data_IF_167470399312
#
_entry.id   IF_167470399312
#
_cell.length_a   1.000
_cell.length_b   1.000
_cell.length_c   1.000
_cell.angle_alpha   90.00
_cell.angle_beta   90.00
_cell.angle_gamma   90.00
#
_symmetry.space_group_name_H-M   'P 1'
#
loop_
_entity.id
_entity.type
_entity.pdbx_description
1 polymer ?
#
# COMPACT_ATOMS: atom_id res chain seq x y z
N UNK A 1 53.84 61.44 21.18
CA UNK A 1 53.84 59.96 21.42
C UNK A 1 53.55 59.59 22.79
N UNK A 2 52.46 58.81 22.71
CA UNK A 2 51.10 58.00 22.34
C UNK A 2 50.57 57.06 23.00
N UNK A 3 49.13 56.89 23.52
CA UNK A 3 48.83 56.94 24.71
C UNK A 3 47.50 56.94 24.38
N UNK A 4 46.40 56.72 24.05
CA UNK A 4 44.84 57.14 23.64
C UNK A 4 44.63 55.73 24.93
N UNK A 5 44.06 55.73 26.01
CA UNK A 5 42.80 54.98 26.64
C UNK A 5 42.15 55.42 26.03
N UNK A 6 40.81 54.74 25.40
CA UNK A 6 39.37 54.55 25.15
C UNK A 6 38.99 52.78 25.39
N UNK A 7 38.42 53.20 26.57
CA UNK A 7 37.49 51.97 27.27
C UNK A 7 35.98 52.31 27.41
N UNK A 8 35.20 51.23 26.75
CA UNK A 8 33.67 51.17 26.68
C UNK A 8 32.40 51.88 25.65
N UNK A 9 32.93 50.80 24.59
CA UNK A 9 30.94 50.96 24.53
C UNK A 9 30.62 49.14 24.92
N UNK A 10 29.99 48.65 25.46
CA UNK A 10 29.32 47.49 25.86
C UNK A 10 28.60 47.01 24.76
N UNK A 11 29.04 45.92 23.71
CA UNK A 11 27.96 45.33 23.04
C UNK A 11 27.21 44.33 23.35
N UNK A 12 26.05 44.16 23.49
CA UNK A 12 25.05 42.90 24.17
C UNK A 12 25.28 41.89 23.02
N UNK A 13 26.21 41.11 23.02
CA UNK A 13 26.12 40.00 21.89
C UNK A 13 24.75 39.00 22.16
N UNK A 14 23.56 39.34 21.23
CA UNK A 14 22.47 38.66 21.45
C UNK A 14 22.76 37.06 20.80
N UNK A 15 22.06 36.25 21.06
CA UNK A 15 22.21 34.84 20.82
C UNK A 15 21.33 34.42 19.56
N UNK A 16 22.54 34.10 18.23
CA UNK A 16 22.05 33.75 16.98
C UNK A 16 21.04 32.75 17.01
N UNK A 17 19.54 32.66 16.42
CA UNK A 17 18.78 31.64 16.16
C UNK A 17 19.56 30.66 15.11
N UNK A 18 19.57 29.16 16.04
CA UNK A 18 19.96 27.84 15.14
C UNK A 18 18.68 27.94 14.23
N UNK A 19 18.98 28.18 13.15
CA UNK A 19 18.01 27.78 11.94
C UNK A 19 19.24 27.44 11.02
N UNK A 20 19.70 26.33 10.84
CA UNK A 20 19.92 25.44 9.64
C UNK A 20 20.15 23.70 10.03
N UNK A 21 18.57 23.53 9.10
CA UNK A 21 18.46 22.05 9.01
C UNK A 21 19.21 21.96 7.98
N UNK A 22 20.40 21.60 8.89
CA UNK A 22 21.94 20.88 7.40
C UNK A 22 20.78 19.79 6.91
N UNK A 23 20.56 19.35 5.44
CA UNK A 23 20.23 18.11 4.96
C UNK A 23 21.42 17.43 4.89
N UNK A 24 21.15 16.42 5.74
CA UNK A 24 22.23 15.26 6.04
C UNK A 24 22.26 14.09 5.19
N UNK A 25 23.14 13.80 3.87
CA UNK A 25 22.71 13.34 3.05
C UNK A 25 22.53 11.74 3.27
N UNK A 26 21.39 11.81 2.60
CA UNK A 26 21.07 10.15 3.28
C UNK A 26 21.08 9.29 2.85
N UNK A 27 21.74 7.87 3.26
CA UNK A 27 22.07 7.24 2.74
C UNK A 27 21.55 5.86 2.40
N UNK A 28 21.18 5.47 0.77
CA UNK A 28 20.69 4.37 0.37
C UNK A 28 21.13 3.25 0.01
N UNK A 29 20.47 1.93 0.58
CA UNK A 29 20.66 0.54 0.24
C UNK A 29 19.77 -0.34 -0.08
N UNK A 30 20.48 -0.77 -0.94
CA UNK A 30 18.76 -2.28 -1.10
C UNK A 30 19.32 -3.26 -0.68
N UNK A 31 18.91 -3.48 1.19
CA UNK A 31 19.21 -4.01 2.07
C UNK A 31 18.95 -6.01 1.12
N UNK A 32 17.76 -5.88 0.76
CA UNK A 32 17.25 -7.40 0.16
C UNK A 32 17.69 -7.92 -0.98
N UNK A 33 18.31 -6.85 -2.01
CA UNK A 33 19.35 -7.11 -2.92
C UNK A 33 20.58 -7.58 -2.83
N UNK A 34 21.09 -6.89 -1.52
CA UNK A 34 22.37 -7.28 -1.04
C UNK A 34 22.92 -8.57 -0.05
N UNK A 35 21.29 -8.66 0.52
CA UNK A 35 21.54 -9.82 1.19
C UNK A 35 21.73 -10.74 0.08
N UNK A 36 20.57 -11.11 -0.62
CA UNK A 36 19.97 -12.27 -1.40
C UNK A 36 21.29 -12.53 -2.69
N UNK A 37 22.06 -11.74 -3.18
CA UNK A 37 23.43 -11.77 -3.75
C UNK A 37 23.93 -12.36 -3.36
N UNK A 38 25.05 -11.71 -2.06
CA UNK A 38 25.61 -12.48 -0.91
C UNK A 38 25.29 -13.92 -0.80
N UNK A 39 24.21 -13.98 -0.09
CA UNK A 39 23.63 -15.54 0.09
C UNK A 39 24.12 -16.54 -1.10
N UNK A 40 23.60 -16.20 -2.33
CA UNK A 40 23.35 -16.80 -3.86
C UNK A 40 24.68 -16.94 -4.04
N UNK A 41 25.86 -16.22 -3.72
CA UNK A 41 27.30 -16.07 -4.68
C UNK A 41 28.15 -17.03 -3.68
N UNK A 42 27.93 -16.99 -2.12
CA UNK A 42 28.75 -17.21 -0.95
C UNK A 42 28.42 -18.59 -0.30
N UNK A 43 27.60 -19.48 -1.15
CA UNK A 43 27.12 -20.73 -0.21
C UNK A 43 25.41 -21.05 -0.14
N UNK A 44 24.69 -20.51 0.15
CA UNK A 44 23.43 -20.72 0.42
C UNK A 44 22.86 -21.52 -1.04
N UNK A 45 22.89 -20.83 -1.88
CA UNK A 45 22.39 -21.91 -3.43
C UNK A 45 22.49 -23.07 -3.10
N UNK A 46 23.80 -23.79 -2.17
CA UNK A 46 23.82 -25.12 -2.08
C UNK A 46 23.21 -25.38 -0.58
N UNK A 47 23.25 -24.53 0.51
CA UNK A 47 22.37 -24.65 1.52
C UNK A 47 24.16 -24.65 2.53
N UNK A 48 24.96 -24.07 2.35
CA UNK A 48 26.44 -23.80 2.77
C UNK A 48 26.44 -23.08 3.50
N UNK A 49 26.27 -23.04 4.96
CA UNK A 49 25.91 -21.80 5.81
C UNK A 49 27.49 -21.44 6.72
N UNK A 50 27.97 -22.74 6.43
CA UNK A 50 29.20 -22.65 7.25
C UNK A 50 30.31 -21.78 6.18
N UNK A 51 30.31 -21.78 4.66
CA UNK A 51 31.01 -20.89 3.24
C UNK A 51 30.30 -19.39 3.85
N UNK A 52 29.25 -19.37 3.47
CA UNK A 52 28.40 -17.92 4.21
C UNK A 52 29.12 -17.25 5.69
N UNK A 53 29.09 -17.73 6.59
CA UNK A 53 30.09 -17.66 7.59
C UNK A 53 31.29 -17.15 7.59
N UNK A 54 31.58 -17.82 6.80
CA UNK A 54 33.31 -17.61 6.46
C UNK A 54 33.54 -16.10 5.40
N UNK A 55 32.24 -16.25 4.85
CA UNK A 55 32.14 -14.83 3.52
C UNK A 55 32.30 -13.44 4.80
N UNK A 56 31.22 -13.75 5.40
CA UNK A 56 30.63 -12.49 6.24
C UNK A 56 31.80 -12.09 7.23
N UNK A 57 32.84 -13.07 7.87
CA UNK A 57 34.19 -13.33 8.59
C UNK A 57 34.77 -12.27 7.96
N UNK A 58 35.27 -12.80 6.58
CA UNK A 58 35.87 -11.95 5.68
C UNK A 58 35.97 -10.30 5.63
N UNK A 59 34.69 -10.45 4.42
CA UNK A 59 33.84 -9.10 4.41
C UNK A 59 34.05 -8.02 5.69
N UNK A 60 33.55 -8.56 7.31
CA UNK A 60 33.78 -7.34 8.05
C UNK A 60 35.15 -7.06 8.24
N UNK A 61 36.20 -8.44 8.37
CA UNK A 61 37.45 -7.74 8.20
C UNK A 61 37.85 -7.00 7.18
N UNK A 62 37.49 -7.04 6.42
CA UNK A 62 37.89 -6.04 5.35
C UNK A 62 37.43 -4.63 5.28
N UNK A 63 35.91 -4.83 6.17
CA UNK A 63 35.42 -3.20 6.06
C UNK A 63 35.82 -2.52 7.64
N UNK A 64 36.20 -3.42 8.57
CA UNK A 64 36.63 -2.61 9.55
C UNK A 64 38.05 -2.11 9.08
N UNK A 65 38.92 -3.25 8.46
CA UNK A 65 40.32 -2.14 7.82
C UNK A 65 39.76 -1.35 6.98
N UNK A 66 39.27 -1.27 6.17
CA UNK A 66 38.84 -0.51 5.42
C UNK A 66 38.23 1.47 6.04
N UNK A 67 37.56 0.71 7.23
CA UNK A 67 36.86 2.35 7.70
C UNK A 67 37.56 2.55 8.84
N UNK A 68 38.95 2.24 9.10
CA UNK A 68 39.94 1.70 10.13
C UNK A 68 39.52 2.19 11.65
N UNK A 69 38.13 1.16 11.62
CA UNK A 69 37.48 0.70 12.83
C UNK A 69 37.98 -0.31 14.01
N UNK A 70 39.09 -0.29 13.98
CA UNK A 70 39.52 -1.66 13.91
C UNK A 70 39.39 -1.62 15.81
N UNK A 71 39.27 -2.35 16.95
CA UNK A 71 38.90 -3.16 17.96
C UNK A 71 39.91 -2.77 18.88
N UNK A 72 41.67 -2.05 18.61
CA UNK A 72 42.87 -1.97 19.60
C UNK A 72 43.86 -2.95 17.94
N UNK A 73 45.06 -3.15 18.10
CA UNK A 73 46.08 -3.77 17.97
C UNK A 73 46.64 -4.52 19.17
N UNK A 74 46.24 -5.59 19.32
CA UNK A 74 46.80 -6.16 21.09
C UNK A 74 45.65 -6.33 21.85
N UNK A 75 45.37 -5.43 22.81
CA UNK A 75 44.38 -4.78 23.61
C UNK A 75 43.18 -4.88 23.12
N UNK A 76 42.27 -5.52 22.89
CA UNK A 76 40.76 -5.55 22.68
C UNK A 76 40.34 -3.96 23.43
N UNK A 77 39.63 -3.39 22.78
CA UNK A 77 38.92 -1.81 23.03
C UNK A 77 37.83 -2.16 22.26
N UNK A 78 36.57 -2.45 22.73
CA UNK A 78 35.26 -2.36 22.29
C UNK A 78 35.02 -0.57 21.56
N UNK A 79 34.77 -1.00 20.46
CA UNK A 79 34.53 0.76 20.13
C UNK A 79 33.20 0.77 19.52
N UNK A 80 32.14 0.90 19.97
CA UNK A 80 30.54 0.79 19.97
C UNK A 80 30.38 1.94 18.54
N UNK A 81 29.44 1.37 18.03
CA UNK A 81 28.95 1.82 16.86
C UNK A 81 27.57 2.87 17.37
N UNK A 82 27.76 4.40 17.28
CA UNK A 82 26.63 5.04 17.42
C UNK A 82 26.26 5.85 16.25
N UNK A 83 25.31 6.71 16.78
CA UNK A 83 25.02 7.45 15.36
C UNK A 83 26.19 8.41 14.59
N UNK A 84 26.82 9.30 15.61
CA UNK A 84 27.90 9.91 15.46
C UNK A 84 29.18 9.08 14.46
N UNK A 85 29.30 8.18 14.62
CA UNK A 85 30.05 7.06 13.85
C UNK A 85 29.69 6.66 12.68
N UNK A 86 28.57 6.88 12.33
CA UNK A 86 28.34 6.38 10.55
C UNK A 86 28.26 7.32 9.93
N UNK A 87 29.49 8.08 9.23
CA UNK A 87 29.73 8.79 8.72
C UNK A 87 29.56 8.21 6.59
N UNK A 88 29.18 6.87 6.47
CA UNK A 88 29.42 6.47 5.70
C UNK A 88 28.71 4.97 5.28
N UNK A 89 28.07 4.78 4.68
CA UNK A 89 27.44 3.47 4.12
C UNK A 89 27.90 2.26 4.59
N UNK A 90 29.26 2.26 4.60
CA UNK A 90 30.34 0.76 4.81
C UNK A 90 29.75 0.89 6.48
N UNK A 91 29.52 1.40 6.75
CA UNK A 91 29.00 1.31 8.29
C UNK A 91 27.52 0.93 8.76
N UNK A 92 26.52 0.59 8.06
CA UNK A 92 25.46 0.30 7.72
C UNK A 92 25.57 -1.44 7.25
N UNK A 93 26.66 -1.60 6.27
CA UNK A 93 27.19 -2.76 5.66
C UNK A 93 27.56 -3.48 6.69
N UNK A 94 28.39 -3.02 7.68
CA UNK A 94 29.45 -3.34 8.69
C UNK A 94 28.13 -4.07 9.86
N UNK A 95 27.15 -3.51 10.47
CA UNK A 95 26.17 -3.87 11.17
C UNK A 95 25.04 -4.71 10.44
N UNK A 96 25.09 -4.80 9.42
CA UNK A 96 24.37 -6.04 8.63
C UNK A 96 25.20 -7.17 8.34
N UNK A 97 26.12 -7.08 8.10
CA UNK A 97 27.21 -8.56 8.24
C UNK A 97 27.34 -9.09 9.73
N UNK A 98 27.25 -8.37 10.32
CA UNK A 98 27.86 -8.81 11.91
C UNK A 98 26.55 -9.69 12.56
N UNK A 99 24.89 -8.78 11.68
CA UNK A 99 23.78 -9.97 11.96
C UNK A 99 23.55 -10.82 11.21
N UNK A 100 24.13 -11.27 10.02
CA UNK A 100 24.23 -11.76 8.91
C UNK A 100 25.14 -12.91 9.56
N UNK A 101 26.23 -12.90 9.61
CA UNK A 101 27.02 -13.83 10.29
C UNK A 101 26.90 -14.19 11.98
N UNK A 102 26.14 -14.12 12.45
CA UNK A 102 25.18 -14.15 13.86
C UNK A 102 24.22 -15.58 13.16
N UNK A 103 23.28 -14.98 12.42
CA UNK A 103 22.06 -15.44 11.92
C UNK A 103 22.79 -16.95 11.20
N UNK A 104 23.78 -16.76 10.05
CA UNK A 104 24.15 -17.41 9.31
C UNK A 104 24.78 -18.90 10.54
N UNK A 105 25.29 -18.25 11.43
CA UNK A 105 25.87 -19.66 12.59
C UNK A 105 24.79 -20.39 13.24
N UNK A 106 23.63 -19.37 13.75
CA UNK A 106 22.60 -20.01 14.02
C UNK A 106 21.73 -20.98 12.98
N UNK A 107 21.98 -20.86 11.89
CA UNK A 107 21.41 -21.82 10.59
C UNK A 107 21.74 -22.85 10.20
N UNK A 108 23.27 -23.32 10.23
CA UNK A 108 24.69 -23.64 11.03
C UNK A 108 24.62 -25.20 11.45
N UNK A 109 23.72 -24.31 12.94
CA UNK A 109 23.33 -25.49 13.89
C UNK A 109 22.14 -26.16 13.81
N UNK A 110 21.35 -25.60 12.84
CA UNK A 110 19.50 -25.75 12.40
C UNK A 110 19.57 -26.71 11.76
N UNK A 111 20.87 -27.34 10.84
CA UNK A 111 20.58 -27.98 9.81
C UNK A 111 21.71 -29.16 9.46
N UNK A 112 21.62 -29.61 10.90
CA UNK A 112 22.28 -30.53 11.17
C UNK A 112 21.45 -32.06 11.09
N UNK A 113 21.97 -32.75 10.47
CA UNK A 113 21.39 -34.14 9.57
C UNK A 113 20.19 -34.87 11.06
N UNK A 114 20.67 -34.89 12.25
CA UNK A 114 19.91 -35.15 13.01
C UNK A 114 19.15 -34.48 13.66
N UNK A 115 18.90 -32.92 13.28
CA UNK A 115 18.53 -32.17 14.17
C UNK A 115 19.38 -31.44 15.37
N UNK A 116 18.47 -30.09 16.15
CA UNK A 116 19.64 -29.99 16.96
C UNK A 116 19.45 -30.83 18.36
N UNK A 117 20.95 -31.13 19.04
CA UNK A 117 20.81 -31.75 20.78
C UNK A 117 20.12 -29.92 21.26
N UNK A 118 20.02 -30.43 22.88
CA UNK A 118 19.44 -29.42 23.40
C UNK A 118 20.41 -28.17 23.71
N UNK A 119 21.34 -28.45 24.17
CA UNK A 119 22.42 -27.71 24.46
C UNK A 119 22.88 -27.09 23.08
N UNK A 120 22.91 -27.71 21.67
CA UNK A 120 22.90 -27.22 20.42
C UNK A 120 21.68 -25.98 20.05
N UNK A 121 20.75 -26.50 20.58
CA UNK A 121 19.00 -25.34 20.59
C UNK A 121 19.36 -24.17 21.16
N UNK A 122 20.19 -24.46 22.63
CA UNK A 122 20.27 -22.95 23.52
C UNK A 122 20.91 -22.07 22.72
N UNK A 123 22.57 -23.05 21.91
CA UNK A 123 23.44 -21.77 21.30
C UNK A 123 22.85 -21.47 20.22
N UNK A 124 21.97 -22.20 19.21
CA UNK A 124 21.16 -21.98 18.05
C UNK A 124 20.49 -20.70 18.38
N UNK A 125 19.42 -20.64 19.75
CA UNK A 125 18.51 -19.54 20.18
C UNK A 125 19.72 -18.23 21.18
N UNK A 126 21.00 -18.04 21.02
CA UNK A 126 21.87 -17.73 21.56
C UNK A 126 22.46 -16.65 20.41
N UNK A 127 22.66 -17.61 19.12
CA UNK A 127 22.87 -16.96 18.43
C UNK A 127 22.04 -16.13 17.44
N UNK A 128 20.67 -16.36 17.33
CA UNK A 128 19.74 -15.57 17.15
C UNK A 128 19.45 -14.25 18.01
N UNK A 129 19.84 -14.32 19.00
CA UNK A 129 19.58 -13.22 19.82
C UNK A 129 20.45 -12.14 19.65
N UNK A 130 21.52 -12.87 19.41
CA UNK A 130 22.76 -11.79 19.05
C UNK A 130 22.36 -11.04 17.33
N UNK A 131 21.64 -11.95 16.53
CA UNK A 131 21.44 -11.36 15.18
C UNK A 131 21.04 -10.50 15.66
N UNK A 132 19.44 -10.51 16.18
CA UNK A 132 18.30 -9.66 16.93
C UNK A 132 18.87 -8.67 17.26
N UNK A 133 19.78 -8.98 17.92
CA UNK A 133 20.64 -7.14 18.71
C UNK A 133 21.18 -6.25 18.09
N UNK A 134 21.84 -6.95 16.44
CA UNK A 134 22.40 -6.10 15.16
C UNK A 134 21.32 -5.81 14.68
N UNK A 135 20.50 -6.75 14.07
CA UNK A 135 19.37 -6.12 13.50
C UNK A 135 18.47 -5.04 13.58
N UNK A 136 18.19 -4.48 15.12
CA UNK A 136 17.13 -3.78 15.90
C UNK A 136 18.50 -2.66 15.97
N UNK A 137 20.00 -2.44 15.90
CA UNK A 137 20.51 -1.44 16.15
C UNK A 137 20.99 -0.95 14.69
N UNK A 138 20.95 -1.79 13.73
CA UNK A 138 21.16 -1.88 11.99
C UNK A 138 19.94 -0.70 11.84
N UNK A 139 18.50 -1.20 12.10
CA UNK A 139 17.32 -0.58 12.13
C UNK A 139 17.16 1.01 12.39
N UNK A 140 17.41 0.91 13.92
CA UNK A 140 17.56 2.69 14.68
C UNK A 140 18.59 3.51 13.52
N UNK A 141 19.38 3.06 12.74
CA UNK A 141 21.00 3.65 12.76
C UNK A 141 20.16 3.86 10.95
N UNK A 142 19.54 2.88 10.46
CA UNK A 142 18.86 3.49 9.39
C UNK A 142 17.43 4.51 9.22
N UNK A 143 16.67 4.41 10.52
CA UNK A 143 15.64 5.23 11.19
C UNK A 143 16.09 6.82 10.71
N UNK A 144 17.61 6.97 11.42
CA UNK A 144 17.91 8.04 11.56
C UNK A 144 19.01 8.90 10.55
N UNK A 145 19.72 7.78 9.48
CA UNK A 145 20.78 8.17 8.89
C UNK A 145 20.59 7.64 7.10
N UNK A 146 19.47 7.30 7.00
CA UNK A 146 19.35 6.06 5.50
C UNK A 146 17.89 7.03 5.16
N UNK A 147 17.61 6.86 3.21
CA UNK A 147 16.47 7.19 3.18
C UNK A 147 14.97 6.33 3.56
N UNK A 148 14.30 6.76 3.14
CA UNK A 148 12.70 6.09 3.33
C UNK A 148 12.69 4.91 3.23
N UNK A 149 13.21 4.55 2.00
CA UNK A 149 13.50 3.05 1.79
C UNK A 149 14.32 1.77 2.18
N UNK A 150 15.73 2.59 2.75
CA UNK A 150 16.48 1.39 3.43
C UNK A 150 15.65 1.69 5.04
N UNK A 151 15.20 2.09 5.22
CA UNK A 151 14.58 2.36 6.63
C UNK A 151 13.59 1.75 6.55
N UNK A 152 12.54 0.83 5.71
CA UNK A 152 11.63 0.23 5.53
C UNK A 152 12.21 -1.63 5.32
N UNK A 153 13.16 -1.11 4.51
CA UNK A 153 14.19 -2.44 4.23
C UNK A 153 14.73 -3.39 5.68
N UNK A 154 15.35 -1.85 6.44
CA UNK A 154 15.79 -2.46 7.69
C UNK A 154 14.68 -2.97 8.76
N UNK A 155 13.54 -1.81 8.49
CA UNK A 155 12.76 -2.56 9.81
C UNK A 155 12.29 -3.86 9.04
N UNK A 156 11.93 -4.35 7.92
CA UNK A 156 11.45 -5.78 7.72
C UNK A 156 12.57 -6.49 7.91
N UNK A 157 13.69 -6.53 7.71
CA UNK A 157 15.05 -7.44 8.30
C UNK A 157 14.59 -7.28 9.93
N UNK A 158 14.75 -6.70 10.99
CA UNK A 158 14.65 -7.03 12.04
C UNK A 158 13.47 -7.62 12.14
N UNK A 159 12.45 -7.25 11.59
CA UNK A 159 11.12 -8.05 11.89
C UNK A 159 11.15 -9.66 11.75
N UNK A 160 11.95 -9.49 10.37
CA UNK A 160 11.88 -10.67 9.91
C UNK A 160 13.30 -11.94 10.98
N UNK A 161 14.53 -10.95 11.24
CA UNK A 161 15.19 -11.84 12.52
C UNK A 161 14.35 -11.96 14.05
N UNK A 162 13.75 -10.94 14.41
CA UNK A 162 12.55 -11.16 16.00
C UNK A 162 11.41 -12.35 15.51
N UNK A 163 11.20 -12.44 14.38
CA UNK A 163 10.21 -13.71 14.19
C UNK A 163 10.68 -14.83 14.09
N UNK A 164 12.14 -15.16 13.71
CA UNK A 164 12.62 -15.98 13.39
C UNK A 164 13.62 -16.62 14.93
N UNK A 165 13.67 -15.29 15.78
CA UNK A 165 14.09 -15.64 17.12
C UNK A 165 12.80 -16.31 17.78
N UNK A 166 11.85 -15.51 17.95
CA UNK A 166 10.42 -16.57 18.49
C UNK A 166 9.89 -17.73 17.87
N UNK A 167 10.22 -17.86 16.66
CA UNK A 167 10.08 -19.18 16.02
C UNK A 167 10.58 -20.27 17.19
N UNK A 168 11.99 -20.31 16.78
CA UNK A 168 13.28 -21.32 17.42
C UNK A 168 12.74 -21.19 18.89
N UNK A 169 12.58 -20.40 19.57
CA UNK A 169 12.04 -20.59 20.97
C UNK A 169 10.87 -20.92 21.49
N UNK A 170 10.09 -21.32 20.29
CA UNK A 170 8.42 -22.06 20.45
C UNK A 170 7.73 -21.33 21.22
N UNK A 171 8.13 -20.11 21.69
CA UNK A 171 7.06 -18.86 22.65
C UNK A 171 6.51 -18.13 22.07
N UNK A 172 5.19 -17.33 22.41
CA UNK A 172 4.78 -16.01 21.71
C UNK A 172 4.47 -16.14 20.46
N UNK A 173 3.67 -17.27 20.01
CA UNK A 173 3.28 -17.55 18.51
C UNK A 173 2.81 -16.68 18.12
N UNK A 174 2.01 -15.49 18.91
CA UNK A 174 1.29 -13.84 18.23
C UNK A 174 1.88 -13.28 17.74
N UNK A 175 3.18 -12.77 18.66
CA UNK A 175 4.39 -12.00 19.01
C UNK A 175 5.30 -11.92 17.13
N UNK A 176 5.43 -13.80 17.19
CA UNK A 176 6.24 -14.12 15.72
C UNK A 176 5.63 -13.57 14.45
N UNK A 177 4.11 -14.11 14.72
CA UNK A 177 3.17 -13.88 13.75
C UNK A 177 3.32 -12.71 13.35
N UNK A 178 2.82 -11.69 14.10
CA UNK A 178 2.84 -10.15 14.37
C UNK A 178 4.05 -10.15 13.04
N UNK A 179 5.48 -9.85 13.56
CA UNK A 179 6.28 -9.96 12.81
C UNK A 179 6.84 -10.60 11.70
N UNK A 180 6.57 -11.74 11.10
CA UNK A 180 6.46 -12.23 10.10
C UNK A 180 5.19 -11.82 9.14
N UNK A 181 4.00 -11.14 10.05
CA UNK A 181 3.31 -10.14 8.30
C UNK A 181 3.70 -9.22 8.47
N UNK A 182 4.01 -8.55 9.35
CA UNK A 182 4.88 -7.10 9.50
C UNK A 182 5.81 -7.04 7.97
N UNK A 183 6.69 -8.25 8.25
CA UNK A 183 8.42 -8.12 7.41
C UNK A 183 7.49 -8.48 5.88
N UNK A 184 6.22 -9.28 6.06
CA UNK A 184 5.72 -10.04 4.25
C UNK A 184 5.11 -8.73 3.99
N UNK A 185 4.52 -7.97 4.59
CA UNK A 185 3.86 -6.58 4.24
C UNK A 185 4.89 -5.52 3.51
N UNK A 186 5.72 -5.43 4.35
CA UNK A 186 6.86 -4.56 3.45
C UNK A 186 7.45 -5.11 2.02
N UNK A 187 7.51 -6.56 1.97
CA UNK A 187 8.24 -6.63 0.86
C UNK A 187 6.87 -6.69 -0.08
N UNK A 188 5.91 -7.78 -0.14
CA UNK A 188 4.82 -6.93 -0.80
C UNK A 188 4.74 -6.06 -1.34
N UNK A 189 4.94 -5.07 -0.48
CA UNK A 189 4.66 -3.76 -0.75
C UNK A 189 5.69 -3.16 -2.20
N UNK A 190 6.71 -2.81 -1.40
CA UNK A 190 8.12 -2.85 -2.11
C UNK A 190 8.63 -3.94 -3.44
N UNK A 191 7.55 -4.42 -3.39
CA UNK A 191 7.38 -5.76 -5.00
C UNK A 191 6.52 -4.56 -5.69
N UNK A 192 6.03 -3.78 -5.27
CA UNK A 192 4.64 -3.45 -6.30
C UNK A 192 5.42 -2.21 -6.93
N UNK A 193 6.07 -2.08 -6.08
CA UNK A 193 6.89 -0.66 -6.96
C UNK A 193 8.62 -0.26 -7.36
N UNK A 194 9.28 -1.43 -7.02
CA UNK A 194 10.56 -1.78 -7.68
C UNK A 194 10.93 -2.55 -9.02
N UNK A 195 12.01 -1.65 -9.43
CA UNK A 195 12.13 -2.79 -10.50
C UNK A 195 12.23 -4.02 -10.35
N UNK A 196 11.98 -4.74 -11.87
CA UNK A 196 11.98 -6.54 -12.25
C UNK A 196 12.85 -7.24 -11.50
N UNK A 197 14.06 -7.00 -11.01
CA UNK A 197 15.16 -7.69 -10.40
C UNK A 197 14.30 -7.22 -8.48
N UNK A 198 14.33 -6.82 -7.83
CA UNK A 198 13.58 -6.40 -7.15
C UNK A 198 11.88 -6.54 -6.84
N UNK A 199 11.04 -6.60 -7.50
CA UNK A 199 10.42 -7.51 -7.76
C UNK A 199 10.19 -9.27 -7.63
N UNK A 200 10.96 -10.13 -8.54
CA UNK A 200 11.22 -11.30 -7.45
C UNK A 200 12.03 -11.56 -6.66
N UNK A 201 12.73 -10.89 -5.88
CA UNK A 201 13.81 -10.59 -5.03
C UNK A 201 12.75 -10.92 -3.86
N UNK A 202 11.79 -9.94 -3.90
CA UNK A 202 10.76 -9.71 -2.66
C UNK A 202 9.78 -10.64 -3.01
N UNK A 203 9.29 -11.18 -3.91
CA UNK A 203 8.22 -12.41 -4.12
C UNK A 203 8.49 -13.37 -3.66
N UNK A 204 10.05 -13.48 -3.63
CA UNK A 204 10.80 -15.08 -3.25
C UNK A 204 11.06 -14.64 -1.88
N UNK A 205 11.31 -13.60 -1.50
CA UNK A 205 11.68 -13.26 0.11
C UNK A 205 9.76 -13.56 0.86
N UNK A 206 8.32 -13.01 -0.11
CA UNK A 206 7.37 -13.43 0.96
C UNK A 206 6.73 -14.85 0.70
N UNK A 207 7.01 -15.62 -0.05
CA UNK A 207 7.38 -17.19 -0.68
C UNK A 207 8.25 -18.26 0.69
N UNK A 208 9.16 -17.58 0.87
CA UNK A 208 10.45 -18.14 2.07
C UNK A 208 9.33 -17.87 3.49
N UNK A 209 8.58 -16.67 4.05
CA UNK A 209 8.32 -16.39 4.87
C UNK A 209 7.09 -17.27 5.01
N UNK A 210 6.18 -18.31 4.04
CA UNK A 210 4.76 -18.35 4.18
C UNK A 210 4.81 -19.92 4.96
N UNK A 211 5.73 -20.49 4.83
CA UNK A 211 5.82 -21.79 5.14
C UNK A 211 5.90 -21.36 7.68
N UNK A 212 6.61 -20.93 7.43
CA UNK A 212 6.50 -19.72 9.25
C UNK A 212 5.19 -19.22 9.62
N UNK A 213 4.79 -18.48 8.70
CA UNK A 213 3.24 -18.08 8.94
C UNK A 213 2.27 -18.87 8.85
N UNK A 214 2.43 -20.26 8.25
CA UNK A 214 1.17 -21.22 7.97
C UNK A 214 1.40 -21.86 9.68
N UNK A 215 2.42 -21.94 10.07
CA UNK A 215 2.99 -23.15 11.08
C UNK A 215 2.79 -22.21 12.39
N UNK A 216 2.72 -20.82 12.04
CA UNK A 216 2.47 -19.87 13.63
C UNK A 216 0.86 -20.33 13.53
N UNK A 217 0.09 -19.45 12.56
CA UNK A 217 -1.18 -19.83 12.89
C UNK A 217 -1.80 -21.20 13.46
N UNK A 218 -0.95 -22.65 12.28
CA UNK A 218 -1.36 -23.96 13.44
C UNK A 218 -1.40 -24.18 14.93
N UNK A 219 -0.44 -23.36 14.90
CA UNK A 219 0.10 -23.17 16.32
C UNK A 219 -0.85 -22.68 17.34
N UNK A 220 -1.64 -21.36 17.25
CA UNK A 220 -2.19 -20.44 17.46
C UNK A 220 -3.59 -20.93 17.02
N UNK A 221 -4.06 -22.29 16.44
CA UNK A 221 -5.31 -23.02 16.45
C UNK A 221 -6.16 -22.21 15.45
N UNK A 222 -5.45 -21.07 14.51
CA UNK A 222 -6.44 -20.92 13.53
C UNK A 222 -6.32 -21.01 12.10
N UNK A 223 -6.49 -22.40 12.63
CA UNK A 223 -6.04 -23.90 11.37
C UNK A 223 -7.47 -23.68 10.35
N UNK A 224 -8.33 -22.88 10.33
CA UNK A 224 -9.23 -22.78 9.12
C UNK A 224 -9.13 -21.59 7.78
N UNK A 225 -8.08 -20.70 8.11
CA UNK A 225 -8.33 -19.76 7.39
C UNK A 225 -7.72 -19.84 6.12
N UNK A 226 -8.26 -20.18 4.97
CA UNK A 226 -7.69 -19.80 3.63
C UNK A 226 -6.60 -18.71 3.46
N UNK A 227 -5.54 -19.23 2.63
CA UNK A 227 -4.26 -18.03 2.42
C UNK A 227 -4.80 -16.45 1.99
N UNK A 228 -6.19 -16.68 1.55
CA UNK A 228 -6.93 -15.04 1.14
C UNK A 228 -6.99 -14.33 2.36
N UNK A 229 -7.34 -14.80 3.61
CA UNK A 229 -7.48 -14.11 5.13
C UNK A 229 -6.31 -13.87 5.44
N UNK A 230 -5.07 -14.25 5.59
CA UNK A 230 -3.50 -13.70 5.77
C UNK A 230 -3.40 -12.35 5.61
N UNK A 231 -4.14 -12.03 5.15
CA UNK A 231 -3.91 -10.17 4.40
C UNK A 231 -4.51 -9.58 5.74
N UNK A 232 -5.30 -9.88 6.82
CA UNK A 232 -5.58 -9.16 7.63
C UNK A 232 -4.41 -8.16 8.55
N UNK A 233 -3.96 -7.68 7.70
CA UNK A 233 -3.22 -6.50 8.98
C UNK A 233 -3.93 -5.37 9.26
N UNK A 234 -5.22 -4.86 9.29
CA UNK A 234 -6.01 -4.11 9.33
C UNK A 234 -6.40 -3.99 10.98
N UNK A 235 -6.48 -5.40 11.54
CA UNK A 235 -6.64 -5.31 13.31
C UNK A 235 -6.14 -5.59 14.29
N UNK A 236 -4.69 -4.32 13.97
CA UNK A 236 -3.93 -4.92 14.83
C UNK A 236 -3.07 -3.38 14.70
N UNK A 237 -3.68 -2.50 15.52
CA UNK A 237 -3.74 -0.99 15.90
C UNK A 237 -2.70 -0.97 17.09
N UNK A 238 -1.97 -0.10 16.87
CA UNK A 238 -1.00 0.35 17.75
C UNK A 238 0.54 1.42 17.24
N UNK A 239 0.67 2.46 17.90
CA UNK A 239 1.56 3.75 17.67
C UNK A 239 2.87 3.69 16.72
N UNK A 240 3.09 2.19 16.85
CA UNK A 240 4.44 1.66 16.13
C UNK A 240 3.98 1.06 14.88
N UNK A 241 2.77 0.60 14.57
CA UNK A 241 2.03 0.70 13.47
C UNK A 241 2.13 1.33 12.47
N UNK A 242 1.01 2.72 13.50
CA UNK A 242 1.40 4.08 12.59
C UNK A 242 2.15 4.34 11.95
N UNK A 243 3.54 4.57 12.85
CA UNK A 243 4.63 4.95 12.37
C UNK A 243 5.39 4.08 10.99
N UNK A 244 4.66 3.11 11.20
CA UNK A 244 5.08 2.75 10.18
C UNK A 244 4.42 2.14 9.00
N UNK A 245 2.84 2.47 9.05
CA UNK A 245 1.91 2.81 7.64
C UNK A 245 2.52 4.23 7.29
N UNK A 246 2.46 5.11 8.05
CA UNK A 246 3.42 6.23 7.73
C UNK A 246 4.47 6.11 6.58
N UNK A 247 5.22 5.32 7.33
CA UNK A 247 6.63 5.52 6.60
C UNK A 247 6.81 4.69 5.13
N UNK A 248 5.37 3.52 5.62
CA UNK A 248 5.31 2.97 4.03
C UNK A 248 4.23 4.09 2.87
N UNK A 249 3.42 4.49 3.34
CA UNK A 249 2.88 5.53 2.53
C UNK A 249 3.34 6.93 2.25
N UNK A 250 4.90 7.21 2.85
CA UNK A 250 5.92 8.24 2.23
C UNK A 250 6.47 7.33 0.99
N UNK A 251 7.22 6.01 1.08
CA UNK A 251 7.78 5.18 0.24
C UNK A 251 6.72 5.48 -0.80
N UNK A 252 5.89 5.25 -0.46
CA UNK A 252 5.18 4.64 -2.11
C UNK A 252 4.27 6.22 -2.24
N UNK A 253 4.57 6.78 -1.95
CA UNK A 253 4.46 8.43 -2.75
C UNK A 253 5.63 9.06 -3.40
N UNK A 254 6.88 8.37 -3.00
CA UNK A 254 8.03 8.98 -3.01
C UNK A 254 8.27 8.05 -5.01
N UNK A 255 7.68 6.30 -5.03
CA UNK A 255 7.78 5.51 -5.78
C UNK A 255 6.63 5.98 -6.76
N UNK A 256 5.38 6.35 -6.04
CA UNK A 256 4.57 6.75 -6.97
C UNK A 256 5.02 8.17 -7.82
N UNK A 257 5.71 9.24 -7.03
CA UNK A 257 6.31 10.77 -7.96
C UNK A 257 7.15 10.36 -9.05
N UNK A 258 8.29 9.10 -8.97
CA UNK A 258 8.67 8.89 -9.93
C UNK A 258 8.49 7.78 -10.75
N UNK A 259 7.04 7.19 -10.98
CA UNK A 259 6.12 6.56 -11.98
C UNK A 259 5.56 7.58 -12.76
N UNK A 260 4.74 8.76 -11.67
CA UNK A 260 3.96 9.66 -12.32
C UNK A 260 4.84 10.76 -13.57
N UNK A 261 6.32 10.46 -12.98
CA UNK A 261 7.31 11.46 -14.11
C UNK A 261 6.97 11.01 -15.40
N UNK A 262 6.62 9.49 -15.84
CA UNK A 262 6.41 9.11 -17.13
C UNK A 262 5.01 9.43 -17.87
N UNK A 263 4.33 9.66 -16.69
CA UNK A 263 2.85 9.63 -17.20
C UNK A 263 2.29 11.12 -17.84
N UNK A 264 2.33 11.51 -18.85
CA UNK A 264 2.50 12.81 -19.01
C UNK A 264 0.86 13.03 -19.72
N UNK A 265 0.05 12.29 -19.80
CA UNK A 265 -1.15 12.11 -20.59
C UNK A 265 -2.53 11.70 -19.91
N UNK A 266 -3.26 11.90 -19.97
CA UNK A 266 -4.70 11.04 -19.50
C UNK A 266 -5.55 10.92 -20.41
N UNK A 267 -5.94 9.53 -21.06
CA UNK A 267 -6.38 9.06 -21.30
C UNK A 267 -8.28 8.31 -21.46
N UNK A 268 -9.14 9.66 -21.63
CA UNK A 268 -10.25 9.19 -21.95
C UNK A 268 -11.05 9.21 -23.03
N UNK A 269 -12.06 7.91 -23.71
CA UNK A 269 -12.72 7.95 -25.06
C UNK A 269 -11.62 8.51 -26.14
N UNK A 270 -10.36 7.13 -25.72
CA UNK A 270 -9.28 7.60 -26.82
C UNK A 270 -8.39 9.07 -26.95
N UNK A 271 -9.32 9.71 -26.39
CA UNK A 271 -8.65 11.79 -26.15
C UNK A 271 -7.84 11.37 -24.96
N UNK A 272 -6.45 12.47 -25.81
CA UNK A 272 -5.45 12.78 -24.71
C UNK A 272 -5.38 14.08 -24.24
N UNK A 273 -5.87 14.00 -22.74
CA UNK A 273 -6.05 15.07 -21.92
C UNK A 273 -4.06 15.37 -21.12
N UNK A 274 -3.22 16.51 -21.84
CA UNK A 274 -1.99 16.96 -21.14
C UNK A 274 -1.87 16.83 -19.56
N UNK A 275 -0.97 16.39 -18.96
CA UNK A 275 -0.95 16.66 -17.13
C UNK A 275 0.41 17.35 -17.22
N UNK A 276 0.06 18.33 -17.23
CA UNK A 276 1.53 19.57 -16.89
C UNK A 276 1.90 19.32 -15.56
N UNK A 277 0.56 19.31 -14.38
CA UNK A 277 1.14 19.22 -13.05
C UNK A 277 1.29 18.00 -12.40
N UNK A 278 2.86 17.66 -11.63
CA UNK A 278 3.15 16.82 -11.12
C UNK A 278 2.26 15.87 -10.05
N UNK A 279 1.35 16.63 -9.10
CA UNK A 279 0.18 16.54 -8.28
C UNK A 279 -0.52 15.91 -8.88
N UNK A 280 -0.89 16.49 -9.66
CA UNK A 280 -2.74 15.76 -10.66
C UNK A 280 -2.20 14.62 -10.99
N UNK A 281 -1.01 13.86 -11.63
CA UNK A 281 -0.43 12.88 -12.46
C UNK A 281 -0.09 12.06 -11.09
N UNK A 282 0.08 12.11 -9.80
CA UNK A 282 0.69 11.35 -8.32
C UNK A 282 -0.64 10.89 -8.36
N UNK A 283 -1.82 11.89 -8.40
CA UNK A 283 -3.21 11.25 -7.50
C UNK A 283 -4.27 10.39 -8.66
N UNK A 284 -3.53 10.77 -10.12
CA UNK A 284 -5.09 9.68 -11.10
C UNK A 284 -3.91 8.74 -10.96
N UNK A 285 -2.71 8.64 -11.48
CA UNK A 285 -2.13 7.38 -10.80
C UNK A 285 -2.48 6.77 -9.74
N UNK A 286 -2.57 7.09 -8.38
CA UNK A 286 -3.56 6.05 -7.50
C UNK A 286 -4.44 5.75 -7.27
N UNK A 287 -5.11 6.93 -8.29
CA UNK A 287 -6.45 6.58 -8.91
C UNK A 287 -6.35 4.99 -9.16
N UNK A 288 -5.93 5.13 -10.49
CA UNK A 288 -5.81 3.93 -11.52
C UNK A 288 -5.35 2.47 -11.00
N UNK A 289 -4.14 2.95 -9.86
CA UNK A 289 -3.56 2.09 -9.59
C UNK A 289 -4.86 0.90 -8.44
N UNK A 290 -5.60 1.77 -7.85
CA UNK A 290 -6.52 1.16 -6.96
C UNK A 290 -7.74 0.26 -8.26
N UNK A 291 -8.24 1.47 -9.53
CA UNK A 291 -9.01 0.81 -9.59
C UNK A 291 -8.64 -0.66 -10.67
N UNK A 292 -7.11 -0.75 -10.97
CA UNK A 292 -6.62 -2.33 -11.03
C UNK A 292 -7.05 -3.23 -9.83
N UNK A 293 -7.25 -3.09 -8.74
CA UNK A 293 -7.13 -3.90 -7.40
C UNK A 293 -8.68 -4.14 -7.98
N UNK A 294 -9.71 -3.39 -8.46
CA UNK A 294 -10.83 -3.74 -8.21
C UNK A 294 -11.32 -4.84 -9.51
N UNK A 295 -11.02 -4.23 -10.93
CA UNK A 295 -11.31 -4.72 -12.03
C UNK A 295 -10.18 -5.84 -12.73
N UNK A 296 -9.20 -6.04 -11.76
CA UNK A 296 -8.05 -7.21 -11.75
C UNK A 296 -8.61 -8.30 -11.75
N UNK A 297 -8.09 -9.09 -12.32
CA UNK A 297 -8.05 -10.97 -12.39
C UNK A 297 -8.80 -11.47 -10.69
N UNK A 298 -8.17 -10.41 -9.49
CA UNK A 298 -8.45 -10.86 -8.54
C UNK A 298 -9.55 -10.55 -7.88
N UNK A 299 -10.61 -9.60 -8.58
CA UNK A 299 -11.71 -8.50 -8.26
C UNK A 299 -12.49 -9.41 -7.54
N UNK A 300 -12.99 -10.67 -8.03
CA UNK A 300 -13.82 -11.66 -7.46
C UNK A 300 -13.73 -11.98 -6.26
N UNK A 301 -12.35 -12.41 -5.95
CA UNK A 301 -11.65 -12.95 -4.60
C UNK A 301 -12.27 -11.47 -3.13
N UNK A 302 -12.33 -10.43 -3.91
CA UNK A 302 -12.24 -9.61 -2.50
C UNK A 302 -13.78 -9.84 -2.14
N UNK A 303 -13.92 -9.14 -1.16
CA UNK A 303 -15.22 -9.12 0.05
C UNK A 303 -16.05 -7.77 -0.70
N UNK A 304 -17.29 -8.16 -0.46
CA UNK A 304 -17.76 -6.29 -1.08
C UNK A 304 -17.61 -5.14 0.13
N UNK A 305 -17.20 -5.45 1.20
CA UNK A 305 -16.40 -4.58 2.26
C UNK A 305 -15.58 -4.05 1.85
N UNK A 306 -14.94 -4.98 1.48
CA UNK A 306 -12.97 -4.30 1.27
C UNK A 306 -13.52 -3.35 0.03
N UNK A 307 -13.95 -3.84 -0.89
CA UNK A 307 -14.28 -3.25 -2.33
C UNK A 307 -14.74 -2.07 -2.20
N UNK A 308 -16.24 -1.50 -1.14
CA UNK A 308 -16.29 -0.47 -0.67
C UNK A 308 -15.22 1.20 -0.70
N UNK A 309 -14.48 -0.11 0.61
CA UNK A 309 -12.79 1.16 1.12
C UNK A 309 -12.14 1.27 0.20
N UNK A 310 -12.06 0.47 -0.97
CA UNK A 310 -11.48 0.62 -2.04
C UNK A 310 -11.70 1.82 -2.80
N UNK A 311 -13.12 2.05 -3.06
CA UNK A 311 -14.18 2.59 -3.40
C UNK A 311 -13.50 4.75 -3.34
N UNK A 312 -14.10 3.99 -1.81
CA UNK A 312 -13.68 5.55 -0.92
C UNK A 312 -12.50 6.28 -0.87
N UNK A 313 -11.33 5.33 -1.36
CA UNK A 313 -9.56 5.60 -1.49
C UNK A 313 -9.79 6.16 -2.89
N UNK A 314 -10.81 5.68 -4.01
CA UNK A 314 -10.56 5.79 -5.42
C UNK A 314 -11.39 7.47 -5.58
N UNK A 315 -12.20 7.53 -4.54
CA UNK A 315 -12.97 8.73 -4.51
C UNK A 315 -11.73 9.71 -3.86
N UNK A 316 -10.95 9.64 -3.06
CA UNK A 316 -10.70 10.42 -2.51
C UNK A 316 -9.82 10.97 -3.06
N UNK A 317 -8.69 9.92 -3.71
CA UNK A 317 -7.76 10.47 -4.93
C UNK A 317 -8.12 11.10 -6.28
N UNK A 318 -9.38 10.68 -6.57
CA UNK A 318 -9.53 11.52 -7.88
C UNK A 318 -10.06 13.11 -7.45
N UNK A 319 -10.77 13.50 -6.10
CA UNK A 319 -11.24 14.31 -5.52
C UNK A 319 -9.88 15.71 -5.22
N UNK A 320 -8.79 14.67 -4.83
CA UNK A 320 -7.73 15.39 -4.67
C UNK A 320 -6.99 15.75 -6.03
N UNK A 321 -7.18 14.98 -6.77
CA UNK A 321 -6.24 15.40 -8.76
C UNK A 321 -7.38 16.45 -9.05
N UNK A 322 -8.79 16.17 -9.02
CA UNK A 322 -9.41 17.70 -9.46
C UNK A 322 -9.16 19.22 -8.44
N UNK A 323 -8.88 18.80 -7.34
CA UNK A 323 -8.93 19.99 -6.67
C UNK A 323 -7.36 20.53 -7.11
N UNK A 324 -6.45 20.04 -7.57
CA UNK A 324 -5.52 20.47 -8.33
C UNK A 324 -5.58 21.07 -9.49
N UNK A 325 -6.69 20.08 -10.21
CA UNK A 325 -6.83 20.74 -11.51
C UNK A 325 -7.64 22.15 -11.40
N UNK A 326 -8.78 22.76 -10.70
CA UNK A 326 -9.51 23.56 -10.16
C UNK A 326 -8.60 24.84 -10.05
N UNK A 327 -6.98 24.33 -8.86
CA UNK A 327 -6.20 25.51 -8.59
C UNK A 327 -5.76 25.72 -9.64
N UNK A 328 -4.85 24.99 -10.62
CA UNK A 328 -4.48 25.38 -11.67
C UNK A 328 -5.15 26.11 -12.82
N UNK A 329 -6.64 25.66 -13.20
CA UNK A 329 -7.65 26.80 -13.52
C UNK A 329 -7.65 28.21 -13.17
N UNK A 330 -8.10 27.95 -11.75
CA UNK A 330 -7.69 29.56 -11.15
C UNK A 330 -6.30 30.44 -10.96
N UNK A 331 -5.77 29.74 -11.80
CA UNK A 331 -4.26 30.14 -11.25
C UNK A 331 -3.46 30.50 -13.11
N UNK A 332 -4.41 29.95 -13.69
CA UNK A 332 -4.10 30.07 -15.40
C UNK A 332 -4.76 31.46 -16.08
N UNK A 333 -3.44 32.32 -16.52
CA UNK A 333 -3.71 33.01 -17.07
C UNK A 333 -4.75 33.00 -18.46
N UNK A 334 -4.59 34.38 -19.52
CA UNK A 334 -5.71 34.50 -20.33
C UNK A 334 -5.39 33.61 -21.80
N UNK A 335 -4.45 32.19 -21.37
CA UNK A 335 -3.88 31.32 -22.50
C UNK A 335 -5.77 30.56 -22.22
N UNK A 336 -6.29 30.94 -23.48
CA UNK A 336 -7.61 29.94 -24.10
C UNK A 336 -6.95 28.42 -24.12
N UNK A 337 -6.46 28.02 -24.98
CA UNK A 337 -5.73 26.58 -25.07
C UNK A 337 -5.43 26.04 -23.79
N UNK A 338 -5.28 26.01 -22.88
CA UNK A 338 -4.33 26.25 -21.52
C UNK A 338 -5.70 25.62 -20.45
N UNK A 339 -6.43 26.83 -21.12
CA UNK A 339 -8.14 26.35 -20.43
C UNK A 339 -8.67 25.29 -20.32
N UNK A 340 -9.03 25.26 -21.65
CA UNK A 340 -9.89 24.62 -22.53
C UNK A 340 -9.20 22.88 -22.34
N UNK A 341 -7.88 22.72 -22.45
CA UNK A 341 -7.15 21.45 -21.63
C UNK A 341 -7.73 20.91 -20.64
N UNK A 342 -7.47 22.16 -19.94
CA UNK A 342 -7.85 21.70 -17.96
C UNK A 342 -9.15 21.41 -17.69
N UNK A 343 -10.17 22.30 -18.51
CA UNK A 343 -11.57 22.43 -18.35
C UNK A 343 -12.02 20.54 -18.82
N UNK A 344 -10.82 20.22 -20.18
CA UNK A 344 -11.35 18.88 -20.21
C UNK A 344 -10.78 17.63 -19.82
N UNK A 345 -9.74 17.80 -19.31
CA UNK A 345 -9.29 17.44 -18.26
C UNK A 345 -10.26 17.05 -17.05
N UNK A 346 -10.70 17.92 -16.32
CA UNK A 346 -11.93 18.12 -14.94
C UNK A 346 -12.88 17.56 -15.25
N UNK A 347 -13.45 17.51 -16.80
CA UNK A 347 -14.86 17.05 -17.00
C UNK A 347 -14.83 15.59 -17.45
N UNK A 348 -13.32 14.87 -18.22
CA UNK A 348 -12.84 13.73 -18.14
C UNK A 348 -12.49 12.84 -17.06
N UNK A 349 -11.91 13.36 -15.63
CA UNK A 349 -12.08 12.72 -14.45
C UNK A 349 -13.10 13.17 -13.81
N UNK A 350 -13.99 13.69 -14.02
CA UNK A 350 -15.35 13.96 -13.31
C UNK A 350 -16.46 12.82 -14.03
N UNK A 351 -16.20 12.72 -15.24
CA UNK A 351 -17.42 11.90 -15.61
C UNK A 351 -16.56 10.47 -15.11
N UNK A 352 -15.02 9.77 -15.18
CA UNK A 352 -14.54 8.48 -14.85
C UNK A 352 -14.97 8.65 -12.91
N UNK A 353 -14.86 9.76 -12.30
CA UNK A 353 -15.51 9.53 -11.05
C UNK A 353 -17.26 9.36 -11.07
N UNK A 354 -18.15 9.84 -11.80
CA UNK A 354 -19.48 9.51 -12.18
C UNK A 354 -19.55 7.97 -12.27
N UNK A 355 -18.51 7.38 -13.26
CA UNK A 355 -18.74 5.68 -13.44
C UNK A 355 -18.48 5.12 -12.79
N UNK A 356 -17.35 5.51 -11.80
CA UNK A 356 -16.87 4.80 -10.32
C UNK A 356 -18.13 4.62 -9.51
N UNK A 357 -19.26 5.60 -9.26
CA UNK A 357 -19.88 6.11 -8.28
C UNK A 357 -20.96 5.27 -8.58
N UNK A 358 -21.80 4.89 -9.94
CA UNK A 358 -22.42 4.31 -10.43
C UNK A 358 -22.03 2.84 -10.02
N UNK A 359 -21.19 2.13 -10.33
CA UNK A 359 -20.64 1.20 -9.87
C UNK A 359 -20.40 0.72 -8.60
N UNK A 360 -20.19 1.46 -8.01
CA UNK A 360 -20.16 1.28 -6.11
C UNK A 360 -21.71 1.31 -5.72
N UNK A 361 -22.37 2.24 -6.37
CA UNK A 361 -23.62 2.07 -5.77
C UNK A 361 -24.45 0.83 -6.54
N UNK A 362 -23.81 0.20 -7.41
CA UNK A 362 -24.43 -1.23 -8.04
C UNK A 362 -23.90 -2.47 -7.19
N UNK A 363 -22.77 -2.29 -6.51
CA UNK A 363 -22.02 -3.11 -5.41
C UNK A 363 -22.84 -3.05 -4.42
N UNK A 364 -23.54 -1.90 -3.81
CA UNK A 364 -24.25 -1.70 -2.39
C UNK A 364 -25.91 -2.30 -3.17
N UNK A 365 -26.20 -2.48 -4.30
CA UNK A 365 -27.66 -2.63 -4.78
C UNK A 365 -27.30 -4.39 -4.59
N UNK A 366 -26.10 -4.98 -4.86
CA UNK A 366 -25.75 -6.24 -4.79
C UNK A 366 -25.80 -6.84 -3.44
N UNK A 367 -25.38 -6.35 -2.28
CA UNK A 367 -24.96 -6.55 -1.56
C UNK A 367 -26.88 -6.38 -0.70
N UNK A 368 -27.06 -5.50 -0.81
CA UNK A 368 -28.69 -5.22 -0.49
C UNK A 368 -29.65 -6.61 -1.07
N UNK A 369 -28.97 -6.74 -2.22
CA UNK A 369 -30.38 -7.85 -2.68
C UNK A 369 -29.97 -8.99 -2.46
N UNK A 370 -28.64 -9.49 -1.78
CA UNK A 370 -28.55 -10.67 -1.25
C UNK A 370 -28.54 -11.12 0.01
N UNK A 371 -29.23 -9.37 0.75
CA UNK A 371 -29.28 -9.88 2.54
C UNK A 371 -30.81 -10.26 2.41
N UNK A 372 -31.74 -9.56 1.19
CA UNK A 372 -32.96 -9.41 0.96
C UNK A 372 -33.85 -10.60 0.29
N UNK A 373 -32.43 -11.84 -0.07
CA UNK A 373 -33.01 -12.98 -0.10
C UNK A 373 -32.59 -13.88 0.75
N UNK A 374 -32.17 -13.91 1.81
CA UNK A 374 -31.89 -14.26 2.99
C UNK A 374 -33.24 -14.58 3.97
N UNK A 375 -33.52 -15.52 3.88
CA UNK A 375 -34.95 -15.64 4.62
C UNK A 375 -34.34 -15.92 6.81
N UNK A 376 -34.74 -15.10 6.95
CA UNK A 376 -35.34 -14.80 8.33
C UNK A 376 -34.51 -16.03 9.79
N UNK A 377 -33.16 -16.00 9.68
CA UNK A 377 -32.85 -17.01 10.92
C UNK A 377 -31.72 -16.47 11.74
N UNK A 378 -31.22 -15.32 10.93
CA UNK A 378 -30.31 -15.16 12.26
C UNK A 378 -30.67 -13.45 13.24
N UNK A 379 -30.95 -13.86 14.15
CA UNK A 379 -31.17 -12.56 15.47
C UNK A 379 -30.98 -11.54 15.71
N UNK A 380 -29.65 -11.22 14.84
CA UNK A 380 -29.05 -10.18 14.87
C UNK A 380 -28.92 -9.28 13.59
N UNK A 381 -29.42 -9.76 12.38
CA UNK A 381 -29.47 -9.02 11.25
C UNK A 381 -30.51 -8.05 10.96
N UNK A 382 -30.06 -6.58 10.92
CA UNK A 382 -31.27 -5.83 10.30
C UNK A 382 -31.68 -6.34 8.84
N UNK A 383 -33.21 -6.22 8.74
CA UNK A 383 -33.85 -7.01 7.60
C UNK A 383 -33.82 -5.68 7.08
N UNK A 384 -33.05 -5.91 5.59
CA UNK A 384 -32.85 -4.94 4.78
C UNK A 384 -34.50 -5.01 3.91
N UNK A 385 -35.21 -3.74 3.94
CA UNK A 385 -36.67 -3.73 3.10
C UNK A 385 -36.85 -3.36 1.90
N UNK A 386 -37.70 -3.42 0.93
CA UNK A 386 -37.63 -3.47 0.06
C UNK A 386 -37.83 -1.82 -0.58
N UNK A 387 -37.91 -0.58 0.10
CA UNK A 387 -37.96 0.12 0.54
C UNK A 387 -36.37 0.60 0.36
N UNK A 388 -35.36 0.18 0.67
CA UNK A 388 -33.91 0.83 1.06
C UNK A 388 -33.65 0.35 -0.45
N UNK A 389 -33.59 -0.90 -1.39
CA UNK A 389 -33.39 -0.76 -2.93
C UNK A 389 -33.98 -0.04 -4.01
N UNK A 390 -35.05 0.28 -3.36
CA UNK A 390 -35.94 1.78 -4.03
C UNK A 390 -34.97 3.33 -3.62
N UNK A 391 -34.31 3.65 -2.70
CA UNK A 391 -33.66 4.34 -2.41
C UNK A 391 -32.10 4.44 -3.28
N UNK A 392 -31.39 3.62 -3.27
CA UNK A 392 -30.42 3.33 -3.90
C UNK A 392 -30.62 3.43 -4.98
N UNK A 393 -32.03 2.69 -6.14
CA UNK A 393 -32.19 3.27 -7.54
C UNK A 393 -32.26 3.91 -7.81
N UNK A 394 -33.03 5.39 -6.77
CA UNK A 394 -33.19 6.50 -6.96
C UNK A 394 -31.86 7.46 -7.05
N UNK A 395 -31.07 6.96 -6.34
CA UNK A 395 -29.11 7.30 -5.98
C UNK A 395 -28.94 7.02 -7.67
N UNK A 396 -29.04 5.41 -8.30
CA UNK A 396 -28.19 5.75 -9.53
C UNK A 396 -29.06 6.36 -10.57
N UNK A 397 -30.13 6.63 -10.27
CA UNK A 397 -30.99 7.14 -11.34
C UNK A 397 -30.40 8.79 -11.31
N UNK A 398 -30.46 8.85 -10.52
CA UNK A 398 -29.91 10.37 -10.34
C UNK A 398 -28.38 10.71 -10.87
N UNK A 399 -27.31 9.75 -10.14
CA UNK A 399 -25.98 9.92 -10.54
C UNK A 399 -25.99 9.59 -12.69
N UNK A 400 -26.50 8.50 -13.13
CA UNK A 400 -26.74 8.51 -14.47
C UNK A 400 -27.12 9.93 -15.49
N UNK A 401 -28.32 10.36 -14.89
CA UNK A 401 -28.29 11.50 -15.25
C UNK A 401 -27.56 12.80 -15.05
N UNK A 402 -26.96 12.99 -13.94
CA UNK A 402 -25.77 13.88 -13.64
C UNK A 402 -24.48 13.74 -14.47
N UNK A 403 -24.53 12.75 -14.63
CA UNK A 403 -23.03 11.75 -15.65
C UNK A 403 -23.63 12.29 -17.39
N UNK A 404 -24.63 11.38 -17.42
CA UNK A 404 -24.61 12.02 -18.94
C UNK A 404 -24.93 13.21 -19.20
N UNK A 405 -25.46 14.12 -18.50
CA UNK A 405 -25.74 15.76 -18.19
C UNK A 405 -24.21 16.32 -18.39
N UNK A 406 -23.30 16.11 -18.03
CA UNK A 406 -21.76 16.14 -17.87
C UNK A 406 -21.28 16.03 -18.95
N UNK A 407 -21.41 14.79 -19.52
CA UNK A 407 -20.82 13.99 -20.77
C UNK A 407 -21.44 15.00 -21.92
N UNK A 408 -22.58 15.14 -21.52
CA UNK A 408 -23.44 16.23 -23.00
C UNK A 408 -23.47 17.83 -23.17
N UNK A 409 -22.44 18.44 -21.64
CA UNK A 409 -22.49 19.50 -21.56
C UNK A 409 -21.72 20.54 -23.22
N UNK A 410 -20.52 19.52 -23.79
CA UNK A 410 -20.37 20.18 -24.83
C UNK A 410 -21.09 20.42 -26.09
N UNK A 411 -20.21 21.72 -26.79
CA UNK A 411 -20.85 22.40 -27.90
C UNK A 411 -20.61 21.22 -29.13
N UNK A 412 -18.89 20.79 -29.15
CA UNK A 412 -18.78 19.96 -29.79
C UNK A 412 -18.67 18.50 -29.50
N UNK A 413 -20.00 17.82 -29.62
CA UNK A 413 -20.30 16.50 -28.67
C UNK A 413 -19.64 15.27 -29.88
N UNK A 414 -18.53 14.74 -29.14
CA UNK A 414 -17.85 13.53 -29.71
C UNK A 414 -18.64 12.03 -30.34
N UNK A 415 -18.56 11.71 -31.14
CA UNK A 415 -18.62 10.39 -31.39
C UNK A 415 -18.69 9.55 -29.84
N UNK A 416 -17.69 9.26 -29.32
CA UNK A 416 -17.71 8.55 -28.12
C UNK A 416 -18.57 8.95 -27.14
N UNK A 417 -18.56 10.17 -27.00
CA UNK A 417 -19.35 11.01 -25.83
C UNK A 417 -20.88 10.55 -26.50
N UNK A 418 -21.22 11.07 -27.13
CA UNK A 418 -23.13 10.80 -27.71
C UNK A 418 -22.84 9.22 -27.85
N UNK A 419 -22.34 7.90 -28.22
CA UNK A 419 -22.82 6.61 -27.63
C UNK A 419 -22.02 6.73 -26.53
N UNK A 420 -21.94 6.95 -25.80
CA UNK A 420 -21.52 7.05 -23.70
C UNK A 420 -22.73 7.63 -23.46
N UNK A 421 -23.68 8.91 -23.89
CA UNK A 421 -24.80 9.17 -23.08
C UNK A 421 -25.86 8.17 -23.57
N UNK A 422 -25.92 7.73 -24.80
CA UNK A 422 -27.03 6.41 -25.24
C UNK A 422 -26.76 5.47 -23.83
N UNK A 423 -25.13 4.73 -23.80
CA UNK A 423 -25.34 3.67 -22.65
C UNK A 423 -26.11 3.83 -21.45
N UNK A 424 -25.54 5.41 -21.36
CA UNK A 424 -26.14 5.97 -19.69
C UNK A 424 -27.56 6.13 -20.29
N UNK A 425 -28.34 6.35 -21.18
CA UNK A 425 -29.68 6.45 -21.13
C UNK A 425 -30.15 5.32 -21.17
N UNK A 426 -29.73 4.06 -21.40
CA UNK A 426 -30.38 2.89 -21.38
C UNK A 426 -29.63 2.12 -20.19
N UNK A 427 -29.35 2.24 -19.22
CA UNK A 427 -28.85 2.46 -18.08
C UNK A 427 -30.08 2.68 -17.11
N UNK A 428 -30.51 3.81 -17.54
CA UNK A 428 -31.55 5.08 -16.82
C UNK A 428 -32.73 4.06 -16.58
N UNK A 429 -32.80 3.51 -17.72
CA UNK A 429 -34.41 2.72 -18.54
C UNK A 429 -34.09 1.35 -17.96
N UNK A 430 -32.60 0.43 -17.13
CA UNK A 430 -32.65 -0.77 -16.74
C UNK A 430 -33.51 -0.19 -15.20
N UNK A 431 -32.38 1.14 -14.49
CA UNK A 431 -32.80 1.30 -12.83
C UNK A 431 -33.76 1.84 -12.92
N UNK A 432 -34.77 2.59 -13.60
CA UNK A 432 -36.14 2.68 -13.67
C UNK A 432 -36.82 1.38 -13.50
N UNK A 433 -36.67 0.31 -14.69
CA UNK A 433 -37.73 -0.60 -14.73
C UNK A 433 -37.21 -1.57 -12.89
N UNK A 434 -36.16 -1.73 -12.26
CA UNK A 434 -36.03 -2.53 -11.58
C UNK A 434 -36.37 -1.44 -10.44
N UNK A 435 -36.32 0.03 -10.88
CA UNK A 435 -36.56 0.76 -8.97
C UNK A 435 -38.26 0.78 -9.17
N UNK A 436 -39.19 0.47 -10.04
CA UNK A 436 -40.97 0.03 -10.10
C UNK A 436 -40.83 -1.60 -10.29
N UNK A 437 -40.06 -2.43 -10.01
CA UNK A 437 -40.36 -3.59 -9.04
C UNK A 437 -40.09 -3.73 -7.98
N UNK A 438 -39.23 -3.14 -7.33
CA UNK A 438 -39.04 -2.91 -5.59
C UNK A 438 -40.13 -2.00 -4.83
N UNK A 439 -40.83 -0.81 -5.55
CA UNK A 439 -41.56 -0.12 -5.52
C UNK A 439 -43.08 -0.89 -5.57
N UNK A 440 -42.85 -2.29 -6.53
CA UNK A 440 -43.89 -3.22 -6.56
C UNK A 440 -44.04 -4.39 -5.21
N UNK A 441 -42.81 -4.56 -4.73
CA UNK A 441 -42.46 -5.43 -3.95
C UNK A 441 -43.12 -4.68 -2.66
N UNK A 442 -42.58 -3.33 -2.25
CA UNK A 442 -43.33 -2.72 -1.14
C UNK A 442 -44.91 -3.44 -1.03
N UNK A 443 -45.57 -2.58 -2.53
CA UNK A 443 -46.95 -2.19 -1.84
C UNK A 443 -47.23 -3.90 -1.71
N UNK A 444 -46.66 -4.92 -2.43
CA UNK A 444 -47.10 -6.52 -2.25
C UNK A 444 -46.75 -7.07 -0.91
N UNK A 445 -45.70 -6.53 -0.09
CA UNK A 445 -45.92 -6.71 1.59
C UNK A 445 -47.13 -6.28 2.46
N UNK A 446 -47.07 -4.35 2.07
CA UNK A 446 -47.81 -3.55 2.69
C UNK A 446 -49.62 -4.28 2.58
N UNK A 447 -49.47 -5.74 1.59
CA UNK A 447 -51.16 -6.16 1.16
C UNK A 447 -51.63 -5.25 0.20
N UNK A 448 -50.88 -4.59 -0.51
CA UNK A 448 -51.85 -3.67 -1.91
C UNK A 448 -51.40 -4.52 -2.95
N UNK A 449 -52.50 -5.78 -3.63
CA UNK A 449 -51.99 -6.50 -4.33
C UNK A 449 -52.55 -5.90 -5.69
N UNK A 450 -53.58 -4.95 -6.31
CA UNK A 450 -54.13 -4.44 -6.88
C UNK A 450 -52.89 -3.46 -7.48
N UNK A 451 -52.84 -3.01 -6.71
CA UNK A 451 -51.09 -1.30 -7.14
C UNK A 451 -50.19 -2.48 -7.20
N UNK A 452 -49.73 -3.32 -6.22
CA UNK A 452 -48.41 -4.13 -6.63
C UNK A 452 -48.36 -4.74 -8.36
N UNK A 453 -49.57 -5.36 -8.63
CA UNK A 453 -49.79 -6.33 -9.74
C UNK A 453 -49.98 -5.00 -10.96
N UNK A 454 -50.08 -3.91 -10.92
CA UNK A 454 -50.03 -2.73 -11.58
C UNK A 454 -48.44 -2.35 -12.01
N UNK A 455 -48.14 -2.13 -10.29
CA UNK A 455 -46.53 -1.92 -10.92
C UNK A 455 -45.73 -2.93 -11.63
N UNK A 456 -46.26 -3.99 -11.25
CA UNK A 456 -45.28 -5.34 -12.01
C UNK A 456 -45.34 -5.45 -13.45
N UNK A 457 -46.66 -4.93 -13.69
CA UNK A 457 -46.71 -5.09 -15.16
C UNK A 457 -45.68 -4.03 -15.77
N UNK A 458 -46.33 -2.49 -15.25
CA UNK A 458 -45.45 -1.73 -15.62
C UNK A 458 -43.55 -1.88 -15.19
N UNK A 459 -43.01 -2.63 -14.49
CA UNK A 459 -41.51 -2.90 -14.45
C UNK A 459 -41.69 -3.84 -14.97
N UNK A 460 -42.01 -4.22 -15.90
CA UNK A 460 -42.13 -5.58 -17.07
C UNK A 460 -41.69 -4.84 -18.40
N UNK A 461 -42.93 -3.86 -18.53
CA UNK A 461 -43.05 -3.14 -19.74
C UNK A 461 -41.25 -2.15 -20.13
N UNK A 462 -41.36 -1.77 -18.68
CA UNK A 462 -39.60 -0.96 -18.89
C UNK A 462 -38.46 -2.18 -19.60
N UNK A 463 -38.94 -3.28 -18.46
CA UNK A 463 -37.59 -4.23 -18.49
C UNK A 463 -37.47 -4.36 -20.51
N UNK A 464 -38.76 -4.69 -20.90
CA UNK A 464 -38.95 -4.85 -22.04
C UNK A 464 -38.17 -4.12 -23.12
N UNK A 465 -38.49 -2.51 -22.51
CA UNK A 465 -38.14 -1.63 -23.83
C UNK A 465 -36.90 -0.99 -23.44
N UNK A 466 -35.96 -1.65 -22.03
CA UNK A 466 -34.78 -1.54 -22.31
C UNK A 466 -34.04 -2.71 -23.15
N UNK A 467 -34.78 -3.69 -22.95
CA UNK A 467 -34.08 -5.01 -23.77
C UNK A 467 -33.83 -4.78 -25.01
N UNK A 468 -35.41 -4.41 -25.29
CA UNK A 468 -34.94 -3.89 -26.88
C UNK A 468 -33.89 -2.51 -27.45
N UNK A 469 -33.49 -1.82 -26.66
CA UNK A 469 -32.52 -1.23 -26.71
C UNK A 469 -31.30 -1.43 -26.50
N UNK A 470 -31.31 -2.77 -25.66
CA UNK A 470 -30.00 -3.43 -25.49
C UNK A 470 -29.43 -4.09 -26.15
N UNK A 471 -30.19 -4.54 -27.60
CA UNK A 471 -30.57 -5.64 -28.78
C UNK A 471 -29.89 -4.48 -29.96
N UNK A 472 -30.38 -3.45 -30.35
CA UNK A 472 -30.07 -2.35 -31.35
C UNK A 472 -28.57 -1.85 -30.83
#
# INVERSE_FOLDING_TARGET
MGKESQVSAMDVDAPKPASSDQIVPKFSVNVLQLLKSAQMQHGLRHGDYTRYRRYCTARLRRLYKSLKFTHGRGKYSKRAITESTVSEVRFLHLILYTAERAWSHAMEKRQLPNGPNASQRIYLIGRLRKAVKWATLFSQLCAVKADSRTSLEAEAYESYMKGSLLFEQDQNWDVALKNFKSARAVYEELGKYGDLDNQVLCRERVEELEPSIRYCLHKIGQSNLQASELLQIGDVEGPALDLFKAKLEAVMAEARSQQAASMTEFLWFGHRFPISNAKTRVSILKAQELEKDIHGPSADSIPADKRLVIFDKIFSAYHEARGYIRADLATTGSAESVKDDLNGLDKAVSAVLGERTIERNLLLVKVAKSKLAKRHDDKNEKVTKPEELVRLYDLLLQNTADLSDLVSSGRDKKPEEVSFAEVCSCKSLAFRAQRCFYVAKSYSVAGMRAEAYALYCRARNLADDALKKFKC
#
